data_IF_230393286011
#
_entry.id   IF_230393286011
#
_cell.length_a   1.000
_cell.length_b   1.000
_cell.length_c   1.000
_cell.angle_alpha   90.00
_cell.angle_beta   90.00
_cell.angle_gamma   90.00
#
_symmetry.space_group_name_H-M   'P 1'
#
loop_
_entity.id
_entity.type
_entity.pdbx_description
1 polymer ?
#
# COMPACT_ATOMS: atom_id res chain seq x y z
N UNK A 1 7.97 -10.47 23.47
CA UNK A 1 7.25 -9.70 24.21
C UNK A 1 7.43 -8.36 24.40
N UNK A 2 8.12 -7.49 24.25
CA UNK A 2 8.65 -6.19 24.35
C UNK A 2 8.22 -5.44 22.86
N UNK A 3 8.38 -6.25 21.96
CA UNK A 3 8.02 -5.67 20.50
C UNK A 3 6.49 -5.47 20.52
N UNK A 4 5.72 -6.75 20.76
CA UNK A 4 4.22 -6.17 20.93
C UNK A 4 3.50 -4.85 21.77
N UNK A 5 4.13 -4.75 23.11
CA UNK A 5 3.82 -3.82 23.94
C UNK A 5 4.27 -2.44 23.26
N UNK A 6 5.42 -2.17 22.72
CA UNK A 6 5.79 -0.94 21.56
C UNK A 6 4.75 -0.38 20.71
N UNK A 7 4.36 -1.47 19.68
CA UNK A 7 3.13 -1.92 19.03
C UNK A 7 2.28 -1.57 19.67
N UNK A 8 1.59 -1.95 20.12
CA UNK A 8 0.14 -1.03 21.20
C UNK A 8 0.45 -0.10 21.69
N UNK A 9 1.40 0.79 22.12
CA UNK A 9 1.61 1.87 22.47
C UNK A 9 1.68 2.81 21.15
N UNK A 10 1.89 2.55 19.94
CA UNK A 10 1.76 3.19 18.80
C UNK A 10 0.71 2.92 17.88
N UNK A 11 -0.60 2.56 18.67
CA UNK A 11 -1.75 1.99 18.17
C UNK A 11 -2.05 3.26 18.90
N UNK A 12 -2.00 3.60 19.54
CA UNK A 12 -2.46 4.94 20.89
C UNK A 12 -2.29 5.97 20.27
N UNK A 13 -0.94 6.16 19.17
CA UNK A 13 -0.81 7.45 19.05
C UNK A 13 -1.16 7.85 17.78
N UNK A 14 -2.03 9.29 17.76
CA UNK A 14 -2.77 9.74 16.73
C UNK A 14 -2.31 10.35 15.68
N UNK A 15 -2.10 10.29 14.36
CA UNK A 15 -1.19 11.07 13.59
C UNK A 15 -1.74 12.71 13.86
N UNK A 16 -2.89 13.08 14.06
CA UNK A 16 -3.62 14.45 14.15
C UNK A 16 -2.58 15.23 15.15
N UNK A 17 -2.86 16.06 15.07
CA UNK A 17 -2.64 17.50 15.87
C UNK A 17 -3.47 17.63 16.71
N UNK A 18 -3.32 18.15 18.06
CA UNK A 18 -3.82 18.62 18.89
C UNK A 18 -5.23 19.26 18.69
N UNK A 19 -4.76 20.36 17.91
CA UNK A 19 -6.12 21.19 16.99
C UNK A 19 -7.64 20.03 16.57
N UNK A 20 -7.14 19.37 15.74
CA UNK A 20 -7.93 18.25 15.90
C UNK A 20 -8.79 17.24 16.77
N UNK A 21 -7.85 16.59 17.67
CA UNK A 21 -7.62 15.80 18.64
C UNK A 21 -8.88 16.50 19.40
N UNK A 22 -8.50 18.04 19.72
CA UNK A 22 -9.11 18.61 20.93
C UNK A 22 -10.52 19.44 20.46
N UNK A 23 -10.52 19.18 18.90
CA UNK A 23 -12.20 19.93 18.36
C UNK A 23 -13.38 19.12 19.00
N UNK A 24 -14.42 19.81 19.46
CA UNK A 24 -15.73 19.53 20.35
C UNK A 24 -16.59 18.90 19.02
N UNK A 25 -16.50 17.58 19.42
CA UNK A 25 -17.80 17.11 18.63
C UNK A 25 -19.35 17.66 18.76
N UNK A 26 -19.81 18.02 17.73
CA UNK A 26 -21.37 18.76 17.61
C UNK A 26 -22.07 17.81 18.52
N UNK A 27 -23.18 18.21 18.85
CA UNK A 27 -24.13 17.30 19.57
C UNK A 27 -24.94 16.29 19.20
N UNK A 28 -25.12 16.86 17.67
CA UNK A 28 -26.25 16.09 16.71
C UNK A 28 -25.04 15.26 15.34
N UNK A 29 -23.85 15.23 15.89
CA UNK A 29 -23.31 14.79 15.35
C UNK A 29 -23.84 13.39 14.58
N UNK A 30 -23.95 12.40 13.70
CA UNK A 30 -24.31 11.12 13.29
C UNK A 30 -23.47 10.56 12.30
N UNK A 31 -22.64 9.66 12.64
CA UNK A 31 -21.96 8.83 11.35
C UNK A 31 -22.67 8.63 9.74
N UNK A 32 -22.11 9.13 9.23
CA UNK A 32 -23.23 7.97 7.86
C UNK A 32 -23.15 6.92 7.75
N UNK A 33 -24.02 6.30 7.48
CA UNK A 33 -23.49 4.93 6.71
C UNK A 33 -22.99 4.37 5.59
N UNK A 34 -21.42 4.76 5.72
CA UNK A 34 -20.36 4.49 4.88
C UNK A 34 -19.85 3.24 5.12
N UNK A 35 -19.65 2.58 3.75
CA UNK A 35 -19.63 1.20 3.45
C UNK A 35 -17.39 0.99 4.16
N UNK A 36 -17.50 0.38 4.87
CA UNK A 36 -16.04 0.47 5.35
C UNK A 36 -15.10 0.17 4.28
N UNK A 37 -13.90 0.53 4.04
CA UNK A 37 -13.34 0.10 2.84
C UNK A 37 -11.71 -1.04 3.56
N UNK A 38 -11.34 -1.69 2.93
CA UNK A 38 -10.75 -2.56 2.88
C UNK A 38 -9.05 -2.81 2.06
N UNK A 39 -9.55 -2.02 1.17
CA UNK A 39 -8.21 -1.31 -0.11
C UNK A 39 -8.82 -2.22 -1.51
N UNK A 40 -9.88 -2.81 -1.54
CA UNK A 40 -10.16 -3.77 -2.77
C UNK A 40 -10.20 -3.35 -3.99
N UNK A 41 -10.54 -1.53 -3.59
CA UNK A 41 -11.70 -0.44 -4.27
C UNK A 41 -10.44 0.07 -4.12
N UNK A 42 -11.10 1.50 -5.15
CA UNK A 42 -10.00 2.36 -5.56
C UNK A 42 -10.10 3.57 -4.94
N UNK A 43 -9.14 4.01 -4.11
CA UNK A 43 -9.02 4.74 -2.93
C UNK A 43 -9.78 5.94 -3.03
N UNK A 44 -9.56 6.62 -4.08
CA UNK A 44 -10.15 8.08 -4.51
C UNK A 44 -11.71 8.10 -4.81
N UNK A 45 -12.32 6.90 -5.07
CA UNK A 45 -14.18 7.11 -5.17
C UNK A 45 -13.77 6.91 -3.79
N UNK A 46 -13.87 6.09 -2.37
CA UNK A 46 -13.63 5.69 -1.04
C UNK A 46 -13.53 7.19 -0.62
N UNK A 47 -13.07 7.72 -1.08
CA UNK A 47 -12.58 9.34 -0.04
C UNK A 47 -13.67 10.49 -0.75
N UNK A 48 -14.17 10.35 -1.83
CA UNK A 48 -15.55 10.65 -2.51
C UNK A 48 -16.60 10.33 -1.83
N UNK A 49 -16.67 9.30 -1.76
CA UNK A 49 -17.96 8.57 -1.13
C UNK A 49 -18.56 9.24 0.61
N UNK A 50 -17.28 9.09 1.23
CA UNK A 50 -16.95 9.58 2.46
C UNK A 50 -16.66 11.24 2.22
N UNK A 51 -16.38 12.05 1.70
CA UNK A 51 -16.09 12.99 2.03
C UNK A 51 -17.84 14.18 1.20
N UNK A 52 -18.65 13.73 0.38
CA UNK A 52 -19.48 14.48 -0.23
C UNK A 52 -20.69 14.18 1.36
N UNK A 53 -21.23 13.12 1.62
CA UNK A 53 -22.39 13.45 2.73
C UNK A 53 -21.92 13.68 3.77
N UNK A 54 -19.99 14.14 4.36
CA UNK A 54 -19.62 14.83 5.21
C UNK A 54 -19.94 16.25 5.33
N UNK A 55 -19.67 17.11 3.88
CA UNK A 55 -19.69 18.01 3.18
C UNK A 55 -21.23 18.69 3.21
N UNK A 56 -21.90 17.87 2.93
CA UNK A 56 -23.26 18.31 3.27
C UNK A 56 -24.29 18.22 4.47
N UNK A 57 -23.42 17.77 5.25
CA UNK A 57 -23.65 18.18 6.73
C UNK A 57 -23.05 18.65 7.42
N UNK A 58 -22.09 19.65 6.54
CA UNK A 58 -21.45 21.42 7.08
C UNK A 58 -20.56 20.88 8.43
N UNK A 59 -19.98 19.09 8.10
CA UNK A 59 -19.23 19.09 9.40
C UNK A 59 -18.03 19.55 9.36
N UNK A 60 -17.10 20.09 10.03
CA UNK A 60 -15.34 20.87 10.00
C UNK A 60 -14.70 19.25 9.51
N UNK A 61 -13.50 20.16 8.97
CA UNK A 61 -12.36 19.44 8.55
C UNK A 61 -11.67 18.37 9.90
N UNK A 62 -12.21 18.68 11.27
CA UNK A 62 -11.05 18.37 12.33
C UNK A 62 -12.18 16.81 12.37
N UNK A 63 -13.43 17.42 12.48
CA UNK A 63 -14.38 15.94 12.40
C UNK A 63 -14.29 14.96 11.56
N UNK A 64 -14.54 15.32 10.48
CA UNK A 64 -13.87 14.56 8.82
C UNK A 64 -12.88 13.67 9.29
N UNK A 65 -11.54 14.45 9.66
CA UNK A 65 -9.94 13.70 10.03
C UNK A 65 -10.65 12.50 11.01
N UNK A 66 -11.36 12.81 11.78
CA UNK A 66 -11.51 11.68 13.33
C UNK A 66 -11.85 10.92 12.91
N UNK A 67 -13.39 11.05 12.15
CA UNK A 67 -14.31 10.02 11.63
C UNK A 67 -13.92 9.09 10.60
N UNK A 68 -12.59 9.61 9.65
CA UNK A 68 -11.92 8.97 8.42
C UNK A 68 -11.73 7.46 8.82
N UNK A 69 -10.88 7.38 9.77
CA UNK A 69 -10.15 6.48 10.51
C UNK A 69 -11.07 4.67 10.54
N UNK A 70 -12.29 5.71 11.24
CA UNK A 70 -13.50 4.55 11.31
C UNK A 70 -13.89 3.48 10.45
N UNK A 71 -14.02 3.84 9.04
CA UNK A 71 -13.99 3.69 8.17
C UNK A 71 -13.25 2.92 7.55
N UNK A 72 -11.79 2.65 7.93
CA UNK A 72 -10.89 1.83 7.84
C UNK A 72 -10.62 0.71 8.32
N UNK A 73 -10.79 -0.72 7.18
CA UNK A 73 -10.58 -1.71 8.01
C UNK A 73 -9.42 -2.63 7.43
N UNK A 74 -8.83 -4.03 8.18
CA UNK A 74 -7.69 -4.58 7.53
C UNK A 74 -6.36 -4.05 7.16
N UNK A 75 -5.84 -4.39 6.50
CA UNK A 75 -4.54 -3.40 5.76
C UNK A 75 -5.00 -1.71 5.72
N UNK A 76 -5.73 -1.30 5.37
CA UNK A 76 -6.06 0.10 5.36
C UNK A 76 -6.11 1.07 7.05
N UNK A 77 -6.56 -0.09 7.42
CA UNK A 77 -6.36 0.73 9.03
C UNK A 77 -4.97 0.76 9.37
N UNK A 78 -4.28 -0.52 9.24
CA UNK A 78 -2.84 -0.71 9.71
C UNK A 78 -2.03 0.33 8.89
N UNK A 79 -2.10 0.76 7.86
CA UNK A 79 -1.59 1.65 6.74
C UNK A 79 -1.68 3.19 7.58
N UNK A 80 -3.19 3.41 8.00
CA UNK A 80 -3.43 4.84 8.44
C UNK A 80 -2.46 4.66 9.97
N UNK A 81 -2.31 3.53 10.74
CA UNK A 81 -1.74 3.28 12.05
C UNK A 81 -0.22 4.13 11.86
N UNK A 82 0.39 3.93 10.21
CA UNK A 82 1.85 4.23 10.20
C UNK A 82 2.47 5.91 9.66
N UNK A 83 1.03 6.72 9.34
CA UNK A 83 1.22 7.71 9.61
C UNK A 83 2.17 8.33 10.14
N UNK A 84 2.73 9.83 10.15
CA UNK A 84 3.85 10.84 11.14
C UNK A 84 3.12 10.88 12.10
N UNK A 85 3.05 11.16 13.09
CA UNK A 85 2.88 11.60 14.20
C UNK A 85 2.64 12.95 14.18
N UNK A 86 1.29 13.46 14.79
CA UNK A 86 0.90 15.38 14.73
C UNK A 86 1.61 15.89 13.33
N UNK A 87 1.03 15.01 11.76
CA UNK A 87 1.42 15.72 10.73
C UNK A 87 0.28 16.11 10.06
N UNK A 88 -1.17 15.68 10.84
CA UNK A 88 -2.26 16.15 10.24
C UNK A 88 -3.31 16.75 10.55
N UNK A 89 -3.53 18.19 10.37
CA UNK A 89 -4.24 19.28 10.58
C UNK A 89 -5.26 19.52 9.83
N UNK A 90 -5.61 19.14 8.60
CA UNK A 90 -6.90 19.10 7.39
C UNK A 90 -6.90 17.68 6.77
N UNK A 91 -8.39 17.71 6.81
CA UNK A 91 -8.53 16.25 6.00
C UNK A 91 -8.29 16.35 4.47
N UNK A 92 -7.95 17.85 4.05
CA UNK A 92 -7.04 17.66 2.86
C UNK A 92 -6.03 16.98 2.77
N UNK A 93 -5.18 17.12 3.94
CA UNK A 93 -3.19 16.60 4.34
C UNK A 93 -3.68 15.33 4.39
N UNK A 94 -4.66 14.46 5.30
CA UNK A 94 -5.08 13.15 5.39
C UNK A 94 -5.47 12.51 3.95
N UNK A 95 -6.21 13.11 3.40
CA UNK A 95 -6.34 12.34 2.03
C UNK A 95 -5.73 12.48 1.10
N UNK A 96 -4.87 13.23 1.35
CA UNK A 96 -3.46 13.34 -0.06
C UNK A 96 -2.56 11.95 0.90
N UNK A 97 -1.92 12.06 2.09
CA UNK A 97 -1.30 11.20 2.41
C UNK A 97 -2.04 10.08 2.26
N UNK A 98 -3.47 9.89 2.56
CA UNK A 98 -3.82 8.48 2.76
C UNK A 98 -3.91 7.96 0.70
N UNK A 99 -3.71 8.95 0.17
CA UNK A 99 -4.08 8.55 -1.40
C UNK A 99 -2.21 8.31 -2.17
N UNK A 100 -1.59 8.96 -1.84
CA UNK A 100 -0.16 8.50 -2.38
C UNK A 100 0.15 7.72 -1.94
N UNK A 101 -0.38 7.29 0.25
CA UNK A 101 0.16 5.47 0.33
C UNK A 101 -0.44 4.67 -0.67
N UNK A 102 -1.83 4.40 -0.49
CA UNK A 102 -2.10 3.72 -1.50
C UNK A 102 -2.12 3.26 -2.79
N UNK A 103 -1.83 4.61 -3.64
CA UNK A 103 -1.37 4.56 -4.51
C UNK A 103 -0.04 3.97 -5.17
N UNK A 104 0.81 4.20 -3.97
CA UNK A 104 2.19 3.50 -3.95
C UNK A 104 2.34 2.65 -3.93
N UNK A 105 1.63 1.74 -2.71
CA UNK A 105 1.56 0.24 -2.44
C UNK A 105 0.81 -0.65 -3.52
N UNK A 106 -0.49 -0.15 -4.06
CA UNK A 106 -1.39 -0.89 -5.29
C UNK A 106 -0.42 -0.60 -6.20
N UNK A 107 -0.06 0.57 -6.71
CA UNK A 107 1.28 0.49 -8.14
C UNK A 107 2.20 -1.07 -7.70
N UNK A 108 3.03 -0.83 -6.76
CA UNK A 108 3.82 -1.71 -6.12
C UNK A 108 2.89 -3.12 -6.40
N UNK A 109 2.15 -3.42 -5.42
CA UNK A 109 1.59 -5.00 -5.47
C UNK A 109 0.85 -5.24 -7.19
N UNK A 110 0.34 -4.10 -7.91
CA UNK A 110 0.01 -4.64 -9.31
C UNK A 110 0.80 -5.19 -10.37
N UNK A 111 2.41 -4.75 -9.74
CA UNK A 111 3.36 -4.82 -10.60
C UNK A 111 3.88 -5.50 -10.77
N UNK A 112 4.24 -6.32 -9.19
CA UNK A 112 5.00 -7.29 -8.92
C UNK A 112 3.60 -8.44 -9.06
N UNK A 113 2.42 -8.68 -9.09
CA UNK A 113 1.64 -9.46 -9.55
C UNK A 113 2.04 -9.82 -11.44
N UNK A 114 1.92 -8.54 -12.29
CA UNK A 114 2.33 -8.77 -13.29
C UNK A 114 3.63 -9.02 -13.86
N UNK A 115 4.46 -8.93 -13.12
CA UNK A 115 5.79 -9.46 -13.60
C UNK A 115 6.04 -10.86 -13.26
N UNK A 116 5.31 -11.63 -11.68
CA UNK A 116 4.67 -12.90 -11.44
C UNK A 116 4.05 -13.49 -12.92
N UNK A 117 3.19 -12.90 -13.36
CA UNK A 117 2.46 -13.48 -14.34
C UNK A 117 3.10 -13.55 -16.26
N UNK A 118 4.06 -12.89 -16.01
CA UNK A 118 5.35 -12.96 -17.65
C UNK A 118 5.94 -14.19 -17.27
N UNK A 119 5.64 -15.27 -18.12
CA UNK A 119 5.74 -16.48 -18.41
C UNK A 119 6.79 -17.07 -20.01
N UNK A 120 7.77 -17.32 -19.67
CA UNK A 120 8.35 -17.79 -21.18
C UNK A 120 7.42 -19.08 -21.86
N UNK A 121 7.29 -18.43 -23.15
CA UNK A 121 6.16 -19.14 -23.97
C UNK A 121 7.32 -20.48 -24.59
N UNK A 122 6.40 -21.84 -25.26
CA UNK A 122 7.34 -23.07 -25.37
C UNK A 122 7.80 -22.67 -26.33
N UNK A 123 7.73 -21.53 -27.42
CA UNK A 123 8.94 -21.35 -28.32
C UNK A 123 9.50 -20.11 -28.69
N UNK A 124 9.27 -19.35 -27.30
CA UNK A 124 9.69 -18.10 -26.85
C UNK A 124 11.54 -18.09 -26.89
N UNK A 125 12.25 -17.22 -27.26
CA UNK A 125 13.83 -17.66 -27.00
C UNK A 125 14.00 -16.60 -25.74
N UNK A 126 14.87 -17.36 -25.42
CA UNK A 126 15.52 -16.27 -23.68
C UNK A 126 15.78 -15.53 -23.97
N UNK A 127 16.32 -14.76 -24.92
CA UNK A 127 16.44 -13.28 -25.16
C UNK A 127 15.19 -12.55 -25.04
N UNK A 128 13.84 -13.08 -26.53
CA UNK A 128 12.85 -12.42 -26.36
C UNK A 128 11.98 -12.18 -24.88
N UNK A 129 12.16 -13.41 -24.04
CA UNK A 129 12.16 -13.52 -22.74
C UNK A 129 12.40 -12.21 -21.78
N UNK A 130 13.80 -11.92 -21.96
CA UNK A 130 14.49 -11.14 -21.03
C UNK A 130 14.23 -9.91 -21.31
N UNK A 131 13.98 -9.39 -22.56
CA UNK A 131 13.58 -7.98 -22.90
C UNK A 131 12.42 -8.02 -22.62
N UNK A 132 10.87 -8.40 -22.79
CA UNK A 132 9.83 -8.67 -22.23
C UNK A 132 9.69 -8.39 -21.08
N UNK A 133 10.46 -9.30 -20.32
CA UNK A 133 11.06 -9.31 -18.34
C UNK A 133 11.22 -7.87 -18.19
N UNK A 134 12.26 -6.94 -18.63
CA UNK A 134 12.69 -5.93 -18.32
C UNK A 134 12.26 -5.10 -18.49
N UNK A 135 11.16 -4.76 -19.75
CA UNK A 135 10.29 -3.79 -20.57
C UNK A 135 9.45 -3.56 -18.84
N UNK A 136 9.28 -4.61 -18.31
CA UNK A 136 8.00 -4.37 -17.54
C UNK A 136 8.65 -4.18 -16.08
N UNK A 137 9.74 -4.78 -15.59
CA UNK A 137 10.33 -4.31 -14.81
C UNK A 137 10.84 -2.89 -14.91
N UNK A 138 11.20 -2.79 -15.46
CA UNK A 138 11.87 -1.07 -15.52
C UNK A 138 10.72 0.34 -15.12
N UNK A 139 9.18 -0.54 -15.20
CA UNK A 139 7.83 0.41 -14.98
C UNK A 139 7.97 -0.12 -13.07
N UNK A 140 8.40 -0.47 -12.43
CA UNK A 140 8.38 -0.69 -11.10
C UNK A 140 9.81 0.09 -10.63
N UNK A 141 9.26 1.34 -9.70
CA UNK A 141 9.75 2.08 -9.02
C UNK A 141 10.13 1.27 -7.76
N UNK A 142 11.13 0.82 -7.03
CA UNK A 142 11.67 0.62 -6.17
C UNK A 142 11.73 -1.11 -6.06
N UNK A 143 11.74 -1.64 -7.17
CA UNK A 143 11.33 -3.15 -6.71
C UNK A 143 13.11 -3.95 -6.42
N UNK A 144 12.76 -4.40 -5.27
CA UNK A 144 13.18 -5.43 -5.25
C UNK A 144 14.25 -6.43 -5.17
N UNK A 145 15.75 -6.34 -6.02
CA UNK A 145 16.37 -7.24 -6.71
C UNK A 145 16.10 -8.29 -6.64
N UNK A 146 15.89 -9.05 -4.83
CA UNK A 146 14.95 -10.79 -4.98
C UNK A 146 13.97 -10.61 -5.09
N UNK A 147 12.90 -9.80 -5.23
CA UNK A 147 11.89 -10.10 -5.99
C UNK A 147 11.67 -10.21 -7.42
N UNK A 148 12.35 -9.46 -8.07
CA UNK A 148 12.78 -9.05 -9.44
C UNK A 148 13.20 -10.83 -9.90
N UNK A 149 14.65 -10.74 -9.03
CA UNK A 149 15.06 -12.13 -8.84
C UNK A 149 14.04 -13.65 -8.85
N UNK A 150 13.33 -13.39 -7.85
CA UNK A 150 12.31 -15.05 -8.02
C UNK A 150 11.41 -14.59 -8.68
N UNK A 151 10.62 -13.45 -9.39
CA UNK A 151 9.64 -13.37 -10.37
C UNK A 151 10.60 -14.08 -12.03
N UNK A 152 11.64 -13.30 -12.06
CA UNK A 152 12.38 -13.77 -13.27
C UNK A 152 12.69 -15.29 -13.78
N UNK A 153 13.18 -15.99 -12.14
CA UNK A 153 13.49 -17.40 -12.04
C UNK A 153 12.41 -18.28 -12.03
N UNK A 154 11.04 -18.04 -11.72
CA UNK A 154 10.11 -19.01 -11.21
C UNK A 154 9.02 -19.23 -12.57
N UNK A 155 9.65 -18.54 -13.72
CA UNK A 155 8.57 -18.07 -14.66
C UNK A 155 9.45 -18.63 -15.77
N UNK A 156 10.88 -18.96 -15.82
CA UNK A 156 11.70 -18.55 -16.96
C UNK A 156 11.37 -20.59 -17.08
N UNK A 157 11.75 -20.75 -18.35
CA UNK A 157 11.77 -22.88 -18.91
C UNK A 157 13.01 -23.47 -17.78
N UNK A 158 12.70 -24.32 -17.47
CA UNK A 158 13.55 -25.79 -17.24
C UNK A 158 14.60 -25.96 -17.94
N UNK A 159 16.12 -25.35 -17.76
CA UNK A 159 17.06 -25.38 -18.66
C UNK A 159 18.29 -25.80 -18.05
N UNK A 160 19.38 -25.58 -18.88
CA UNK A 160 20.38 -25.42 -18.45
C UNK A 160 21.10 -23.87 -17.82
N UNK A 161 20.28 -23.14 -18.66
CA UNK A 161 20.52 -21.51 -18.17
C UNK A 161 19.66 -20.80 -16.55
N UNK A 162 19.05 -21.73 -16.63
CA UNK A 162 18.22 -21.73 -15.09
C UNK A 162 19.17 -22.23 -14.12
N UNK A 163 19.51 -23.39 -14.50
CA UNK A 163 20.30 -24.46 -13.39
C UNK A 163 21.39 -23.23 -13.34
N UNK A 164 22.15 -22.86 -14.12
CA UNK A 164 23.29 -22.37 -13.95
C UNK A 164 23.22 -20.98 -12.96
N UNK A 165 22.11 -20.26 -12.94
CA UNK A 165 21.82 -19.15 -12.88
C UNK A 165 20.99 -19.53 -11.10
N UNK A 166 20.53 -20.72 -11.05
CA UNK A 166 20.32 -21.02 -9.08
C UNK A 166 21.52 -20.90 -8.81
N UNK A 167 22.77 -22.19 -9.42
CA UNK A 167 23.65 -22.23 -9.27
C UNK A 167 24.95 -21.03 -8.47
N UNK A 168 24.63 -20.11 -9.11
CA UNK A 168 25.36 -18.68 -8.81
C UNK A 168 24.68 -17.71 -7.97
N UNK A 169 23.53 -17.99 -7.83
CA UNK A 169 22.73 -17.62 -6.12
C UNK A 169 22.78 -18.13 -5.07
N UNK A 170 23.00 -19.62 -5.43
CA UNK A 170 23.11 -20.19 -3.99
C UNK A 170 24.70 -19.59 -3.76
N UNK A 171 25.84 -20.11 -4.36
CA UNK A 171 26.97 -19.45 -3.85
C UNK A 171 26.98 -17.69 -3.16
N UNK A 172 26.12 -17.05 -4.06
CA UNK A 172 26.04 -15.31 -3.31
C UNK A 172 25.84 -15.36 -2.07
N UNK A 173 24.33 -16.57 -1.76
CA UNK A 173 24.32 -16.80 -0.29
C UNK A 173 24.84 -17.03 0.80
N UNK A 174 25.60 -17.88 0.61
CA UNK A 174 26.54 -18.28 1.08
C UNK A 174 28.13 -17.61 1.31
N UNK A 175 28.51 -16.27 1.24
CA UNK A 175 29.50 -15.60 1.26
C UNK A 175 29.20 -14.31 2.02
N UNK A 176 27.95 -14.19 2.47
CA UNK A 176 27.63 -12.85 3.27
C UNK A 176 27.06 -13.60 4.47
#
# INVERSE_FOLDING_TARGET
MLSDLDDLVHLMDSPFTASVTSFPLPSKFRMSQIETYNGDKDPLDHLETFKTPMHLQGMADEIMCRAFPTMLKGPMRLCFSRLTLNSISTFKELSTQFALHFIRGHRHNKTIVCLMNIKQRKEETLRSYITCFNKEALSIDEADDKILMAAFTNRLRKGKFLFSLCRMYSIRLLST
#
